data_IF_739615311093
#
_entry.id   IF_739615311093
#
_cell.length_a   1.000
_cell.length_b   1.000
_cell.length_c   1.000
_cell.angle_alpha   90.00
_cell.angle_beta   90.00
_cell.angle_gamma   90.00
#
_symmetry.space_group_name_H-M   'P 1'
#
loop_
_entity.id
_entity.type
_entity.pdbx_description
1 polymer ?
#
# COMPACT_ATOMS: atom_id res chain seq x y z
N UNK A 1 -38.34 46.65 -46.76
CA UNK A 1 -38.81 45.95 -45.57
C UNK A 1 -38.78 44.62 -45.71
N UNK A 2 -37.92 44.21 -44.37
CA UNK A 2 -38.16 43.23 -43.07
C UNK A 2 -39.34 41.72 -44.02
N UNK A 3 -39.05 40.68 -44.00
CA UNK A 3 -38.65 39.98 -42.53
C UNK A 3 -38.08 38.55 -42.63
N UNK A 4 -36.86 38.03 -42.86
CA UNK A 4 -36.83 36.80 -41.69
C UNK A 4 -37.25 35.65 -42.15
N UNK A 5 -36.58 34.77 -42.61
CA UNK A 5 -37.04 33.29 -42.83
C UNK A 5 -36.34 32.68 -41.86
N UNK A 6 -36.82 31.60 -41.05
CA UNK A 6 -36.29 31.48 -39.45
C UNK A 6 -35.70 29.95 -40.06
N UNK A 7 -34.15 29.69 -39.77
CA UNK A 7 -33.39 28.62 -40.33
C UNK A 7 -33.19 28.05 -38.57
N UNK A 8 -34.54 26.80 -38.37
CA UNK A 8 -34.26 26.00 -37.16
C UNK A 8 -33.12 25.06 -37.24
N UNK A 9 -31.53 24.95 -36.58
CA UNK A 9 -31.07 24.22 -36.34
C UNK A 9 -31.68 22.87 -35.51
N UNK A 10 -31.66 21.82 -36.26
CA UNK A 10 -32.13 20.44 -35.52
C UNK A 10 -30.47 19.62 -35.71
N UNK A 11 -29.94 19.69 -34.50
CA UNK A 11 -29.19 18.97 -34.02
C UNK A 11 -29.42 17.86 -33.10
N UNK A 12 -29.42 16.83 -33.54
CA UNK A 12 -29.71 15.66 -32.49
C UNK A 12 -28.57 14.40 -32.73
N UNK A 13 -27.39 14.57 -32.62
CA UNK A 13 -26.71 13.52 -31.78
C UNK A 13 -27.24 12.23 -31.70
N UNK A 14 -26.91 11.32 -32.24
CA UNK A 14 -26.82 9.65 -31.76
C UNK A 14 -25.82 9.08 -31.27
N UNK A 15 -25.23 9.27 -30.33
CA UNK A 15 -24.83 8.35 -29.25
C UNK A 15 -24.60 6.65 -29.70
N UNK A 16 -23.54 6.17 -29.91
CA UNK A 16 -23.57 4.99 -29.71
C UNK A 16 -23.01 4.47 -28.29
N UNK A 17 -23.88 3.72 -27.69
CA UNK A 17 -23.90 3.52 -26.64
C UNK A 17 -23.32 2.29 -26.59
N UNK A 18 -21.52 2.37 -25.60
CA UNK A 18 -20.53 1.34 -25.73
C UNK A 18 -20.44 1.10 -24.35
N UNK A 19 -20.77 0.63 -23.29
CA UNK A 19 -20.65 -0.65 -22.40
C UNK A 19 -19.51 0.38 -21.13
N UNK A 20 -20.05 1.17 -20.28
CA UNK A 20 -19.93 1.34 -18.90
C UNK A 20 -20.24 -0.24 -18.17
N UNK A 21 -19.28 -1.15 -17.95
CA UNK A 21 -19.79 -1.81 -17.06
C UNK A 21 -18.47 -2.54 -17.02
N UNK A 22 -18.28 -2.33 -15.55
CA UNK A 22 -17.25 -3.25 -14.68
C UNK A 22 -15.88 -2.36 -14.11
N UNK A 23 -15.40 -1.49 -13.33
CA UNK A 23 -14.47 -1.26 -12.66
C UNK A 23 -14.97 -0.68 -11.11
N UNK A 24 -15.89 -1.64 -10.19
CA UNK A 24 -15.64 -1.42 -8.91
C UNK A 24 -14.13 -1.87 -8.50
N UNK A 25 -13.54 -1.48 -9.00
CA UNK A 25 -12.21 -1.58 -7.82
C UNK A 25 -13.04 -1.07 -6.35
N UNK A 26 -13.29 -1.57 -5.35
CA UNK A 26 -12.92 -1.06 -4.32
C UNK A 26 -11.86 -0.61 -3.41
N UNK A 27 -12.10 0.39 -3.71
CA UNK A 27 -10.52 1.97 -3.36
C UNK A 27 -10.37 1.38 -2.05
N UNK A 28 -9.60 0.50 -1.40
CA UNK A 28 -9.28 0.49 -0.07
C UNK A 28 -8.27 1.78 0.22
N UNK A 29 -8.64 2.09 1.44
CA UNK A 29 -8.38 3.20 2.04
C UNK A 29 -7.02 3.55 2.12
N UNK A 30 -6.19 4.14 1.67
CA UNK A 30 -4.93 4.53 1.35
C UNK A 30 -3.98 4.15 2.70
N UNK A 31 -4.96 4.18 4.31
CA UNK A 31 -4.15 4.39 5.17
C UNK A 31 -4.05 2.96 5.47
N UNK A 32 -5.31 2.20 5.15
CA UNK A 32 -5.89 0.56 5.51
C UNK A 32 -4.44 -0.40 4.34
N UNK A 33 -4.18 0.39 3.40
CA UNK A 33 -3.52 -0.10 2.51
C UNK A 33 -1.82 -0.59 2.95
N UNK A 34 -1.54 1.18 3.45
CA UNK A 34 -0.46 0.97 4.17
C UNK A 34 0.17 0.02 5.19
N UNK A 35 -1.03 -0.08 5.91
CA UNK A 35 -0.73 -1.24 7.77
C UNK A 35 -0.76 -2.20 6.76
N UNK A 36 -1.79 -2.68 5.43
CA UNK A 36 -1.41 -4.74 5.37
C UNK A 36 -0.62 -4.38 4.54
N UNK A 37 0.19 -4.19 3.72
CA UNK A 37 1.63 -4.15 3.16
C UNK A 37 2.76 -4.16 4.52
N UNK A 38 2.40 -3.17 5.99
CA UNK A 38 3.65 -3.42 6.74
C UNK A 38 3.12 -4.47 7.26
N UNK A 39 1.82 -4.75 7.61
CA UNK A 39 1.62 -6.46 8.18
C UNK A 39 2.38 -7.56 7.52
N UNK A 40 2.10 -7.38 6.19
CA UNK A 40 2.68 -8.68 5.83
C UNK A 40 4.07 -8.31 4.96
N UNK A 41 4.68 -7.44 5.33
CA UNK A 41 6.24 -7.09 5.14
C UNK A 41 6.94 -7.82 6.11
N UNK A 42 6.14 -6.71 7.50
CA UNK A 42 6.94 -7.54 8.82
C UNK A 42 6.82 -9.14 8.88
N UNK A 43 5.79 -9.64 8.41
CA UNK A 43 5.84 -11.22 8.92
C UNK A 43 5.98 -12.08 8.20
N UNK A 44 6.24 -11.96 7.07
CA UNK A 44 7.21 -12.73 5.80
C UNK A 44 8.59 -12.17 6.52
N UNK A 45 9.20 -11.07 6.61
CA UNK A 45 10.52 -10.80 6.97
C UNK A 45 10.70 -12.09 8.54
N UNK A 46 9.70 -11.73 9.56
CA UNK A 46 9.95 -12.32 10.83
C UNK A 46 9.62 -13.64 10.56
N UNK A 47 8.94 -14.41 9.70
CA UNK A 47 9.07 -16.12 9.35
C UNK A 47 10.15 -16.52 9.11
N UNK A 48 10.89 -15.81 7.72
CA UNK A 48 12.04 -16.20 7.43
C UNK A 48 13.07 -15.24 7.96
N UNK A 49 13.70 -14.95 8.97
CA UNK A 49 14.18 -14.42 10.13
C UNK A 49 16.02 -15.05 9.67
N UNK A 50 15.79 -16.38 9.63
CA UNK A 50 16.93 -16.99 9.05
C UNK A 50 17.31 -16.35 7.75
N UNK A 51 16.49 -15.97 6.86
CA UNK A 51 17.21 -15.51 5.62
C UNK A 51 17.89 -14.24 5.55
N UNK A 52 18.96 -13.93 5.67
CA UNK A 52 19.57 -12.80 5.56
C UNK A 52 18.66 -11.20 4.79
N UNK A 53 18.34 -11.50 3.87
CA UNK A 53 17.38 -10.81 3.09
C UNK A 53 16.14 -11.23 2.23
N UNK A 54 15.18 -10.35 1.88
CA UNK A 54 13.94 -11.00 1.54
C UNK A 54 13.71 -9.61 0.16
N UNK A 55 13.58 -10.25 -1.17
CA UNK A 55 12.71 -9.59 -1.93
C UNK A 55 11.56 -8.52 -2.23
N UNK A 56 11.45 -7.58 -1.77
CA UNK A 56 10.04 -7.02 -1.43
C UNK A 56 9.31 -7.00 -2.74
N UNK A 57 9.49 -7.27 -3.67
CA UNK A 57 8.49 -7.53 -5.30
C UNK A 57 8.26 -8.68 -5.31
N UNK A 58 9.18 -9.69 -5.44
CA UNK A 58 8.71 -11.12 -5.74
C UNK A 58 8.48 -11.94 -4.35
N UNK A 59 9.52 -11.87 -3.05
CA UNK A 59 9.52 -12.51 -1.99
C UNK A 59 8.24 -12.28 -1.17
N UNK A 60 7.87 -11.00 -1.58
CA UNK A 60 6.60 -11.01 -0.19
C UNK A 60 5.57 -10.26 -0.96
N UNK A 61 5.28 -9.23 -1.78
CA UNK A 61 4.24 -8.83 -2.51
C UNK A 61 3.65 -9.35 -3.81
N UNK A 62 4.46 -10.05 -4.35
CA UNK A 62 3.72 -11.04 -4.88
C UNK A 62 3.34 -12.34 -4.49
N UNK A 63 3.48 -12.41 -3.48
CA UNK A 63 3.02 -13.98 -2.45
C UNK A 63 1.96 -13.66 -2.08
N UNK A 64 1.71 -11.87 -1.52
CA UNK A 64 0.89 -11.64 -1.25
C UNK A 64 0.04 -11.27 -2.02
N UNK A 65 -0.44 -11.50 -3.32
CA UNK A 65 -0.98 -10.96 -4.58
C UNK A 65 -1.15 -9.38 -4.42
N UNK A 66 -0.68 -9.04 -4.08
CA UNK A 66 -0.17 -7.55 -4.31
C UNK A 66 0.31 -6.98 -5.52
N UNK A 67 -0.12 -6.55 -6.64
CA UNK A 67 0.14 -6.01 -7.55
C UNK A 67 0.48 -4.26 -7.45
N UNK A 68 1.55 -3.91 -7.46
CA UNK A 68 2.02 -2.70 -7.79
C UNK A 68 2.36 -2.14 -8.74
N UNK A 69 1.85 -0.86 -9.09
CA UNK A 69 2.57 0.03 -9.73
C UNK A 69 4.04 0.30 -9.34
N UNK A 70 4.84 0.81 -10.49
CA UNK A 70 6.46 1.02 -9.54
C UNK A 70 6.49 2.76 -8.76
N UNK A 71 5.33 3.40 -9.22
CA UNK A 71 5.06 4.80 -8.28
C UNK A 71 4.84 3.92 -6.94
N UNK A 72 3.71 2.94 -6.19
CA UNK A 72 3.47 2.75 -5.33
C UNK A 72 4.64 1.63 -4.54
N UNK A 73 5.40 1.09 -5.34
CA UNK A 73 6.47 0.67 -4.94
C UNK A 73 7.47 1.61 -4.26
N UNK A 74 8.05 2.39 -4.86
CA UNK A 74 8.52 3.39 -4.54
C UNK A 74 8.16 4.17 -3.40
N UNK A 75 6.73 4.71 -3.22
CA UNK A 75 6.07 5.34 -1.89
C UNK A 75 6.37 4.28 -0.81
N UNK A 76 5.83 2.87 -1.34
CA UNK A 76 5.70 2.17 -0.20
C UNK A 76 7.62 1.56 0.53
N UNK A 77 8.40 1.49 -0.39
CA UNK A 77 9.48 1.40 -0.04
C UNK A 77 10.25 2.62 0.87
N UNK A 78 9.70 3.77 0.33
CA UNK A 78 10.15 5.15 1.33
C UNK A 78 9.35 4.91 2.91
N UNK A 79 8.08 4.04 3.03
CA UNK A 79 7.39 4.72 4.04
C UNK A 79 7.85 3.22 4.98
N UNK A 80 8.29 2.09 4.33
CA UNK A 80 8.54 0.51 4.88
C UNK A 80 10.11 1.53 5.97
N UNK A 81 11.36 1.77 5.06
CA UNK A 81 12.44 2.25 5.48
C UNK A 81 12.24 3.28 7.00
N UNK A 82 11.20 4.00 6.50
CA UNK A 82 11.51 5.48 7.61
C UNK A 82 10.45 4.76 8.81
N UNK A 83 9.90 3.68 8.79
CA UNK A 83 9.08 3.30 9.92
C UNK A 83 10.22 2.44 10.91
N UNK A 84 11.93 2.33 10.62
CA UNK A 84 12.73 1.99 11.42
C UNK A 84 12.64 0.19 11.86
N UNK A 85 11.70 -0.28 10.91
CA UNK A 85 11.37 -1.51 11.46
C UNK A 85 12.02 -2.78 10.41
N UNK A 86 12.28 -2.11 9.22
CA UNK A 86 13.51 -3.05 8.21
C UNK A 86 14.70 -1.93 7.47
N UNK A 87 15.28 -2.57 6.87
CA UNK A 87 16.35 -2.20 6.41
C UNK A 87 17.02 -2.79 4.95
N UNK A 88 16.76 -1.83 3.99
CA UNK A 88 17.45 -2.26 2.47
C UNK A 88 18.80 -2.87 2.78
N UNK A 89 19.21 -3.84 2.39
CA UNK A 89 20.24 -4.70 2.61
C UNK A 89 21.29 -4.31 1.32
N UNK A 90 22.22 -3.67 1.88
CA UNK A 90 23.17 -3.14 1.23
C UNK A 90 24.51 -4.04 0.51
N UNK A 91 24.55 -4.01 -0.93
CA UNK A 91 25.07 -5.12 -1.19
C UNK A 91 25.43 -4.95 -2.85
N UNK A 92 25.93 -5.53 -4.00
CA UNK A 92 25.69 -6.13 -4.98
C UNK A 92 24.78 -7.13 -4.89
N UNK A 93 23.57 -7.12 -5.89
CA UNK A 93 22.53 -7.98 -6.45
C UNK A 93 21.88 -8.11 -5.06
N UNK A 94 21.76 -6.84 -4.04
CA UNK A 94 20.69 -6.89 -3.12
C UNK A 94 19.79 -5.96 -3.48
N UNK A 95 19.25 -5.23 -4.24
CA UNK A 95 18.58 -4.65 -5.03
C UNK A 95 17.20 -4.93 -4.90
N UNK A 96 16.35 -4.05 -4.28
CA UNK A 96 14.89 -4.34 -3.55
C UNK A 96 14.61 -5.55 -2.71
N UNK A 97 16.07 -5.42 -1.93
CA UNK A 97 15.70 -6.44 -0.57
C UNK A 97 15.90 -5.76 0.17
N UNK A 98 14.76 -6.52 1.89
CA UNK A 98 14.96 -5.63 3.39
C UNK A 98 15.14 -7.05 4.00
N UNK A 99 15.56 -6.58 5.40
CA UNK A 99 15.89 -7.24 6.28
C UNK A 99 14.73 -6.54 7.64
N UNK A 100 14.78 -7.24 8.23
CA UNK A 100 14.14 -7.21 9.58
C UNK A 100 15.07 -6.27 10.37
N UNK A 101 15.05 -5.10 11.09
CA UNK A 101 16.13 -4.27 11.99
C UNK A 101 15.50 -5.11 13.57
N UNK A 102 16.55 -5.20 14.33
CA UNK A 102 16.29 -5.85 15.61
C UNK A 102 15.23 -5.24 16.43
N UNK A 103 15.11 -3.73 15.86
CA UNK A 103 13.54 -2.63 16.45
C UNK A 103 12.51 -3.33 15.81
N UNK A 104 12.38 -4.03 14.51
CA UNK A 104 11.25 -4.65 14.09
C UNK A 104 11.03 -5.85 14.51
N UNK A 105 12.10 -7.09 14.88
CA UNK A 105 12.34 -8.07 15.60
C UNK A 105 11.43 -8.33 16.61
N UNK A 106 12.21 -6.94 17.46
CA UNK A 106 11.41 -6.82 18.96
C UNK A 106 9.82 -6.48 19.10
N UNK A 107 9.49 -5.28 18.16
CA UNK A 107 8.21 -5.56 17.89
C UNK A 107 7.68 -6.52 17.41
N UNK A 108 8.08 -7.66 16.53
CA UNK A 108 7.24 -8.29 15.98
C UNK A 108 7.03 -9.67 17.05
N UNK A 109 8.31 -9.52 17.96
CA UNK A 109 8.46 -10.55 19.12
C UNK A 109 6.89 -10.72 19.83
N UNK A 110 7.20 -9.33 20.31
CA UNK A 110 5.81 -8.64 21.51
C UNK A 110 4.84 -8.83 21.29
N UNK A 111 4.33 -7.91 19.61
CA UNK A 111 3.07 -7.60 19.39
C UNK A 111 2.46 -9.20 18.04
N UNK A 112 3.65 -9.21 17.61
CA UNK A 112 2.67 -10.33 16.39
C UNK A 112 2.83 -9.55 14.82
N UNK A 113 2.15 -8.56 14.94
CA UNK A 113 2.26 -8.06 13.90
C UNK A 113 2.15 -6.24 14.07
N UNK A 114 2.10 -5.27 13.03
CA UNK A 114 1.72 -3.55 13.38
C UNK A 114 0.45 -3.66 13.59
N UNK A 115 -0.52 -4.07 13.27
CA UNK A 115 -1.76 -3.82 13.25
C UNK A 115 -2.07 -3.93 14.98
N UNK A 116 -1.45 -4.84 15.32
CA UNK A 116 -1.56 -5.23 17.11
C UNK A 116 -0.74 -4.11 17.82
N UNK A 117 0.48 -3.95 17.25
CA UNK A 117 1.18 -2.77 17.92
C UNK A 117 0.53 -1.37 17.46
N UNK A 118 0.16 -0.65 16.86
CA UNK A 118 -0.50 0.34 16.49
C UNK A 118 -2.00 0.06 17.74
N UNK A 119 -2.56 -0.83 17.97
CA UNK A 119 -4.00 -1.32 18.91
C UNK A 119 -2.93 -1.09 20.49
N UNK A 120 -2.18 -1.39 20.26
CA UNK A 120 -1.90 -1.40 21.75
C UNK A 120 -1.30 0.10 22.20
N UNK A 121 -0.71 0.80 21.23
CA UNK A 121 -0.06 2.16 21.92
C UNK A 121 -1.22 2.94 21.96
N UNK A 122 -2.67 2.99 21.27
CA UNK A 122 -3.80 4.06 20.92
C UNK A 122 -3.96 3.44 22.35
N UNK A 123 -4.33 2.34 23.23
CA UNK A 123 -4.43 1.81 24.56
C UNK A 123 -3.72 2.29 25.45
N UNK A 124 -2.52 2.22 25.17
CA UNK A 124 -1.00 3.00 26.28
C UNK A 124 -1.25 4.61 26.13
N UNK A 125 -2.75 5.19 25.77
CA UNK A 125 -2.77 6.64 26.06
C UNK A 125 -3.33 6.32 27.76
N UNK A 126 -2.75 6.06 28.42
CA UNK A 126 -3.21 6.14 30.15
C UNK A 126 -3.21 7.42 30.33
N UNK A 127 -4.32 7.69 30.65
CA UNK A 127 -4.94 8.89 31.48
C UNK A 127 -3.62 9.56 32.67
N UNK A 128 -3.51 10.70 32.47
CA UNK A 128 -2.93 11.54 33.37
C UNK A 128 -3.89 12.12 34.40
N UNK A 129 -4.45 10.99 35.30
CA UNK A 129 -4.58 11.44 36.64
C UNK A 129 -4.91 9.97 37.58
N UNK A 130 -4.16 9.82 38.65
CA UNK A 130 -4.44 10.91 39.75
C UNK A 130 -2.86 10.78 40.54
#
# INVERSE_FOLDING_TARGET
MKKKARITQHNTTKQPEAQQQQKQAQSMDQPTFDRNVMDATLRVLFENADKNALDLRTDIFDKANLHLSDSEMERLWDVLISSGWVSPTIGFGHAGKLELTKAGFQMMSQYGSYTNYLSAMRGTTIDPKA
#
